data_IF_835460471936
#
_entry.id   IF_835460471936
#
_cell.length_a   1.000
_cell.length_b   1.000
_cell.length_c   1.000
_cell.angle_alpha   90.00
_cell.angle_beta   90.00
_cell.angle_gamma   90.00
#
_symmetry.space_group_name_H-M   'P 1'
#
loop_
_entity.id
_entity.type
_entity.pdbx_description
1 polymer ?
#
# COMPACT_ATOMS: atom_id res chain seq x y z
N UNK A 1 3.30 -13.10 14.11
CA UNK A 1 1.91 -13.73 13.95
C UNK A 1 0.99 -12.83 13.78
N UNK A 2 0.55 -12.63 15.19
CA UNK A 2 -0.29 -11.51 15.06
C UNK A 2 -0.60 -10.20 14.29
N UNK A 3 0.39 -9.55 15.14
CA UNK A 3 0.56 -8.41 14.94
C UNK A 3 1.18 -8.00 13.22
N UNK A 4 1.42 -8.87 12.22
CA UNK A 4 1.93 -9.70 10.71
C UNK A 4 0.82 -9.19 10.14
N UNK A 5 -0.11 -10.32 10.67
CA UNK A 5 -1.58 -10.49 10.00
C UNK A 5 -2.19 -9.52 9.92
N UNK A 6 -1.79 -8.27 10.61
CA UNK A 6 -3.12 -7.54 11.49
C UNK A 6 -2.24 -6.32 10.16
N UNK A 7 -1.17 -5.86 10.11
CA UNK A 7 -0.28 -4.65 9.54
C UNK A 7 -0.70 -5.23 8.09
N UNK A 8 -0.61 -6.35 7.82
CA UNK A 8 -0.81 -6.86 6.39
C UNK A 8 -2.84 -6.58 5.63
N UNK A 9 -2.94 -6.86 6.74
CA UNK A 9 -4.75 -6.54 6.46
C UNK A 9 -4.77 -4.85 6.02
N UNK A 10 -4.31 -4.48 7.03
CA UNK A 10 -4.53 -2.60 6.85
C UNK A 10 -3.71 -2.62 5.12
N UNK A 11 -2.28 -2.80 5.03
CA UNK A 11 -2.03 -2.54 3.93
C UNK A 11 -2.66 -2.74 2.57
N UNK A 12 -3.50 -4.51 2.80
CA UNK A 12 -4.27 -4.56 1.77
C UNK A 12 -5.50 -3.88 1.99
N UNK A 13 -6.31 -3.43 3.14
CA UNK A 13 -7.34 -2.83 2.79
C UNK A 13 -7.17 -1.29 1.80
N UNK A 14 -5.99 -0.54 2.86
CA UNK A 14 -5.30 0.74 2.04
C UNK A 14 -5.20 0.78 0.56
N UNK A 15 -4.38 -0.21 -0.20
CA UNK A 15 -4.66 -1.05 -1.45
C UNK A 15 -5.61 -0.78 -1.69
N UNK A 16 -6.59 -1.95 -1.98
CA UNK A 16 -7.92 -1.76 -2.23
C UNK A 16 -8.83 -0.71 -3.07
N UNK A 17 -8.59 0.15 -1.64
CA UNK A 17 -9.16 1.41 -1.52
C UNK A 17 -8.98 2.03 -2.57
N UNK A 18 -7.60 2.47 -3.57
CA UNK A 18 -7.01 3.02 -4.21
C UNK A 18 -6.39 2.08 -5.44
N UNK A 19 -6.44 0.75 -5.76
CA UNK A 19 -5.86 0.34 -6.77
C UNK A 19 -7.04 0.09 -7.61
N UNK A 20 -6.58 0.03 -8.88
CA UNK A 20 -7.30 0.20 -10.13
C UNK A 20 -7.20 -1.49 -10.84
N UNK A 21 -8.07 -2.11 -11.64
CA UNK A 21 -7.88 -3.10 -11.93
C UNK A 21 -7.29 -2.87 -13.78
N UNK A 22 -6.09 -3.35 -13.95
CA UNK A 22 -5.21 -3.13 -14.87
C UNK A 22 -5.22 -4.54 -15.92
N UNK A 23 -5.08 -4.23 -17.00
CA UNK A 23 -4.67 -5.73 -17.81
C UNK A 23 -3.21 -5.77 -17.96
N UNK A 24 -2.24 -6.39 -17.06
CA UNK A 24 -0.80 -6.44 -17.57
C UNK A 24 -0.43 -7.35 -18.25
N UNK A 25 -0.89 -7.86 -19.84
CA UNK A 25 -0.75 -8.41 -21.12
C UNK A 25 -0.34 -9.71 -20.17
N UNK A 26 1.22 -10.15 -19.66
CA UNK A 26 1.59 -11.52 -19.55
C UNK A 26 0.72 -11.81 -18.12
N UNK A 27 0.13 -11.50 -17.49
CA UNK A 27 -0.63 -12.11 -16.61
C UNK A 27 -2.04 -11.42 -16.08
N UNK A 28 -3.08 -11.26 -17.02
CA UNK A 28 -4.23 -11.28 -16.67
C UNK A 28 -4.43 -9.63 -16.10
N UNK A 29 -5.87 -9.69 -15.18
CA UNK A 29 -5.88 -8.19 -14.62
C UNK A 29 -5.34 -8.71 -13.65
N UNK A 30 -4.87 -7.48 -12.69
CA UNK A 30 -4.03 -7.16 -12.11
C UNK A 30 -4.46 -6.24 -11.19
N UNK A 31 -5.09 -6.39 -9.78
CA UNK A 31 -4.99 -4.77 -8.94
C UNK A 31 -3.40 -4.37 -9.00
N UNK A 32 -3.47 -2.86 -9.40
CA UNK A 32 -2.30 -1.68 -9.34
C UNK A 32 -2.76 -0.58 -8.71
N UNK A 33 -2.18 -0.05 -7.69
CA UNK A 33 -1.59 1.39 -7.90
C UNK A 33 -0.68 2.33 -8.54
N UNK A 34 -1.15 3.19 -8.75
CA UNK A 34 -0.06 4.29 -9.68
C UNK A 34 1.20 5.13 -8.53
N UNK A 35 1.84 5.53 -8.72
CA UNK A 35 3.21 6.31 -7.75
C UNK A 35 2.51 7.19 -7.37
N UNK A 36 1.36 8.06 -7.87
CA UNK A 36 0.47 9.27 -7.68
C UNK A 36 -0.53 8.55 -6.33
N UNK A 37 -1.56 7.76 -6.69
CA UNK A 37 -1.66 6.72 -5.51
C UNK A 37 -1.26 5.95 -4.49
N UNK A 38 0.08 5.56 -4.38
CA UNK A 38 1.34 5.20 -3.48
C UNK A 38 1.64 6.33 -2.89
N UNK A 39 1.91 7.17 -2.88
CA UNK A 39 2.34 8.81 -2.52
C UNK A 39 1.49 8.67 -1.37
N UNK A 40 -0.04 8.76 -2.21
CA UNK A 40 -1.12 9.91 -1.42
C UNK A 40 -1.63 8.33 -0.29
N UNK A 41 -1.49 7.29 -0.13
CA UNK A 41 -1.93 6.07 0.72
C UNK A 41 -0.21 6.57 1.96
N UNK A 42 0.98 6.42 1.52
CA UNK A 42 1.67 6.61 2.06
C UNK A 42 1.59 7.87 3.31
N UNK A 43 1.01 9.07 2.62
CA UNK A 43 1.02 10.38 3.60
C UNK A 43 -0.41 9.54 4.53
N UNK A 44 -1.32 9.39 3.66
CA UNK A 44 -2.69 8.64 4.88
C UNK A 44 -2.32 7.87 5.92
N UNK A 45 -0.83 7.19 5.77
CA UNK A 45 -0.11 6.95 7.23
C UNK A 45 0.84 7.04 7.56
N UNK A 46 0.58 9.03 7.54
CA UNK A 46 1.58 9.39 8.50
C UNK A 46 3.19 9.19 7.82
N UNK A 47 3.77 8.50 6.45
CA UNK A 47 4.59 8.56 5.66
C UNK A 47 4.66 9.65 4.30
N UNK A 48 5.08 10.94 5.34
CA UNK A 48 5.89 12.24 4.10
C UNK A 48 6.94 11.71 3.72
N UNK A 49 6.79 11.14 2.63
CA UNK A 49 7.88 10.69 1.72
C UNK A 49 7.77 11.64 0.13
N UNK A 50 9.04 11.77 0.01
CA UNK A 50 9.39 12.79 -0.97
C UNK A 50 9.19 12.47 -2.20
N UNK A 51 8.49 13.25 -3.23
CA UNK A 51 8.39 12.72 -4.63
C UNK A 51 9.43 12.29 -5.15
N UNK A 52 10.40 12.61 -5.40
CA UNK A 52 11.52 12.46 -6.19
C UNK A 52 12.46 11.12 -5.34
N UNK A 53 12.74 10.73 -4.14
CA UNK A 53 12.63 10.00 -2.99
C UNK A 53 11.72 8.43 -3.48
N UNK A 54 10.53 9.00 -3.25
CA UNK A 54 9.50 7.62 -3.76
C UNK A 54 9.54 7.45 -5.34
N UNK A 55 9.55 8.31 -6.30
CA UNK A 55 9.94 7.83 -7.61
C UNK A 55 11.34 7.05 -7.95
N UNK A 56 12.74 7.16 -7.43
CA UNK A 56 13.54 6.62 -7.15
C UNK A 56 13.66 5.23 -6.59
N UNK A 57 12.58 4.97 -5.70
CA UNK A 57 12.54 4.24 -5.10
C UNK A 57 11.91 2.80 -5.79
N UNK A 58 10.56 3.76 -6.42
CA UNK A 58 9.96 2.69 -7.10
C UNK A 58 10.46 2.21 -8.71
N UNK A 59 10.92 3.15 -8.86
CA UNK A 59 11.82 2.85 -10.44
C UNK A 59 13.04 1.84 -10.44
N UNK A 60 13.59 1.68 -8.66
CA UNK A 60 14.47 0.85 -8.51
C UNK A 60 13.90 -0.70 -8.08
N UNK A 61 12.38 -0.91 -7.98
CA UNK A 61 11.92 -1.70 -7.02
C UNK A 61 11.06 -2.34 -8.56
N UNK A 62 10.84 -1.58 -9.40
CA UNK A 62 9.93 -1.74 -10.35
C UNK A 62 10.29 -1.18 -11.51
N UNK A 63 11.20 -1.31 -12.37
CA UNK A 63 11.59 -0.52 -13.62
C UNK A 63 11.01 -0.23 -14.66
N UNK A 64 10.27 -1.75 -14.40
CA UNK A 64 9.15 -1.84 -15.88
C UNK A 64 8.21 -1.73 -15.48
N UNK A 65 7.57 -1.54 -14.29
CA UNK A 65 6.58 -0.95 -14.19
C UNK A 65 5.87 0.07 -14.22
N UNK A 66 6.47 1.43 -15.06
CA UNK A 66 6.29 2.39 -15.45
C UNK A 66 5.52 3.18 -14.18
N UNK A 67 6.08 3.20 -12.68
CA UNK A 67 5.32 4.16 -11.73
C UNK A 67 4.02 2.78 -11.17
N UNK A 68 3.51 1.99 -12.00
CA UNK A 68 2.52 1.23 -11.53
C UNK A 68 3.24 0.14 -10.40
N UNK A 69 2.13 -0.39 -9.73
CA UNK A 69 2.98 -1.52 -8.03
C UNK A 69 1.93 -1.98 -8.08
N UNK A 70 2.09 -3.42 -8.00
CA UNK A 70 1.05 -4.51 -7.65
C UNK A 70 1.23 -4.50 -6.05
N UNK A 71 0.55 -5.12 -5.33
CA UNK A 71 -0.11 -5.36 -3.75
C UNK A 71 1.42 -5.66 -3.46
N UNK A 72 2.38 -6.51 -4.00
CA UNK A 72 3.55 -6.80 -3.20
C UNK A 72 4.41 -6.31 -3.12
N UNK A 73 4.61 -5.19 -4.07
CA UNK A 73 5.69 -4.31 -4.13
C UNK A 73 5.32 -2.87 -3.63
N UNK A 74 3.77 -3.06 -3.87
CA UNK A 74 3.28 -1.35 -2.67
C UNK A 74 3.88 -2.31 -0.86
N UNK A 75 3.48 -3.23 -0.44
CA UNK A 75 3.97 -4.11 1.05
C UNK A 75 5.39 -3.77 0.92
N UNK A 76 6.25 -3.70 0.18
CA UNK A 76 7.66 -3.64 0.29
C UNK A 76 8.05 -2.40 0.11
N UNK A 77 7.35 -1.21 -0.41
CA UNK A 77 7.59 -0.09 -0.19
C UNK A 77 7.26 0.85 1.44
N UNK A 78 5.89 0.42 1.64
CA UNK A 78 5.64 0.59 2.88
C UNK A 78 6.35 0.20 3.67
N UNK A 79 7.00 -0.95 3.88
CA UNK A 79 8.08 -1.52 4.78
C UNK A 79 9.28 -0.55 5.36
N UNK A 80 9.57 0.32 4.04
CA UNK A 80 10.59 1.30 4.12
C UNK A 80 10.13 2.17 4.41
N UNK A 81 9.51 2.83 4.11
CA UNK A 81 8.85 4.48 4.53
C UNK A 81 7.70 4.35 6.02
N UNK A 82 7.09 2.98 5.90
CA UNK A 82 6.19 3.35 7.29
C UNK A 82 6.30 2.68 8.02
N UNK A 83 6.63 3.07 9.48
CA UNK A 83 7.42 2.29 10.92
C UNK A 83 6.42 1.15 11.51
N UNK A 84 4.75 1.96 11.29
CA UNK A 84 3.74 1.31 11.82
C UNK A 84 2.77 1.76 10.92
N UNK A 85 1.75 0.70 10.35
CA UNK A 85 1.09 1.23 9.70
C UNK A 85 -0.23 0.48 10.26
N UNK A 86 -0.50 0.04 11.48
CA UNK A 86 -1.64 -0.17 12.46
C UNK A 86 -1.93 1.29 13.00
N UNK A 87 -0.69 1.83 13.43
CA UNK A 87 -1.02 3.31 13.54
C UNK A 87 -1.56 4.13 13.10
N UNK A 88 -2.14 4.13 11.98
CA UNK A 88 -3.01 4.69 11.13
C UNK A 88 -4.42 5.08 11.77
N UNK A 89 -4.82 6.36 11.27
CA UNK A 89 -6.49 6.46 11.73
C UNK A 89 -7.68 6.11 10.71
N UNK A 90 -6.68 5.27 9.39
CA UNK A 90 -7.20 4.00 8.73
C UNK A 90 -7.87 2.61 9.53
N UNK A 91 -6.51 2.41 9.98
CA UNK A 91 -6.49 1.31 11.06
C UNK A 91 -7.16 1.36 12.32
N UNK A 92 -7.15 2.22 12.49
CA UNK A 92 -8.28 2.42 13.79
C UNK A 92 -9.97 1.90 13.32
N UNK A 93 -10.47 2.57 12.05
CA UNK A 93 -11.75 2.17 11.69
C UNK A 93 -11.81 0.51 11.53
N UNK A 94 -10.71 0.04 10.86
CA UNK A 94 -10.63 -1.62 10.91
C UNK A 94 -10.47 -2.29 12.54
N UNK A 95 -10.04 -1.92 13.35
CA UNK A 95 -10.13 -2.16 14.43
C UNK A 95 -11.41 -2.27 15.25
N UNK A 96 -12.14 -0.64 14.69
CA UNK A 96 -13.38 -1.11 15.42
C UNK A 96 -14.49 -1.36 14.21
N UNK A 97 -14.73 -2.59 13.39
CA UNK A 97 -15.58 -3.61 12.91
C UNK A 97 -15.14 -4.73 13.53
N UNK A 98 -13.83 -4.77 14.09
CA UNK A 98 -13.86 -5.95 13.96
C UNK A 98 -14.59 -6.18 15.99
N UNK A 99 -14.63 -5.28 16.60
CA UNK A 99 -15.37 -4.94 17.85
C UNK A 99 -17.12 -5.00 18.02
N UNK A 100 -17.73 -5.42 17.10
CA UNK A 100 -18.89 -5.53 16.78
C UNK A 100 -19.53 -6.67 16.84
N UNK A 101 -18.87 -7.91 17.25
CA UNK A 101 -19.37 -9.17 17.56
C UNK A 101 -18.83 -9.34 19.44
N UNK A 102 -19.73 -9.17 20.16
CA UNK A 102 -19.32 -9.51 21.50
C UNK A 102 -20.97 -9.19 21.99
#
# INVERSE_FOLDING_TARGET
MAEEFEKYAVLKNMFRRKSSTEYTGAGGFKEIVTENQASTLLDEMGAHVDKVELHKKIESMAPESHGKLTFDQYTKLCDQFVKDPTATPSAMEFHSFNDFES
#
